data_IF_383902954013
#
_entry.id   IF_383902954013
#
_cell.length_a   1.000
_cell.length_b   1.000
_cell.length_c   1.000
_cell.angle_alpha   90.00
_cell.angle_beta   90.00
_cell.angle_gamma   90.00
#
_symmetry.space_group_name_H-M   'P 1'
#
loop_
_entity.id
_entity.type
_entity.pdbx_description
1 polymer ?
#
# COMPACT_ATOMS: atom_id res chain seq x y z
N UNK A 1 13.20 5.05 -13.30
CA UNK A 1 12.03 4.70 -12.87
C UNK A 1 11.17 5.85 -12.33
N UNK A 2 9.80 5.83 -11.86
CA UNK A 2 9.27 6.43 -11.17
C UNK A 2 8.42 5.67 -10.60
N UNK A 3 7.91 5.62 -9.68
CA UNK A 3 7.15 4.28 -8.48
C UNK A 3 6.68 5.59 -7.67
N UNK A 4 4.78 5.31 -7.85
CA UNK A 4 3.89 5.86 -6.94
C UNK A 4 3.01 4.34 -6.12
N UNK A 5 3.66 5.28 -4.95
CA UNK A 5 3.51 4.54 -3.70
C UNK A 5 1.69 5.00 -3.34
N UNK A 6 0.30 4.00 -3.08
CA UNK A 6 -0.64 4.60 -2.64
C UNK A 6 -1.11 3.54 -1.10
N UNK A 7 -1.07 4.37 -0.44
CA UNK A 7 -1.57 3.78 1.38
C UNK A 7 -2.66 4.81 1.90
N UNK A 8 -3.51 4.08 2.48
CA UNK A 8 -4.80 4.76 3.13
C UNK A 8 -4.10 5.33 3.87
N UNK A 9 -3.34 5.56 5.11
CA UNK A 9 -2.78 6.54 5.60
C UNK A 9 -1.15 6.27 6.43
N UNK A 10 -0.57 6.94 7.02
CA UNK A 10 0.92 6.86 7.39
C UNK A 10 0.84 6.87 8.60
N UNK A 11 -0.29 6.24 9.20
CA UNK A 11 0.06 5.71 11.01
C UNK A 11 1.57 5.48 11.68
N UNK A 12 1.96 5.61 12.19
CA UNK A 12 3.38 5.20 12.83
C UNK A 12 3.14 3.22 12.66
N UNK A 13 3.68 2.44 12.16
CA UNK A 13 3.34 1.17 12.45
C UNK A 13 4.21 0.59 11.34
N UNK A 14 3.69 -1.03 11.33
CA UNK A 14 4.72 -2.04 10.13
C UNK A 14 4.48 -1.37 8.62
N UNK A 15 3.25 -0.83 8.23
CA UNK A 15 3.24 -0.35 6.74
C UNK A 15 4.18 1.03 6.41
N UNK A 16 4.05 2.06 7.49
CA UNK A 16 5.12 3.34 7.50
C UNK A 16 6.24 2.95 7.23
N UNK A 17 7.05 2.53 8.43
CA UNK A 17 8.28 1.73 8.57
C UNK A 17 8.61 1.02 7.15
N UNK A 18 8.31 0.31 6.82
CA UNK A 18 8.29 -0.36 5.49
C UNK A 18 8.49 0.51 4.19
N UNK A 19 7.31 1.16 3.97
CA UNK A 19 7.53 1.90 2.82
C UNK A 19 9.21 3.20 3.07
N UNK A 20 8.81 3.59 4.28
CA UNK A 20 10.25 4.27 4.63
C UNK A 20 11.74 3.79 4.26
N UNK A 21 11.46 2.30 4.52
CA UNK A 21 12.77 1.82 4.19
C UNK A 21 12.77 1.58 2.69
N UNK A 22 11.63 0.68 2.26
CA UNK A 22 11.97 0.80 0.60
C UNK A 22 11.96 1.76 0.04
N UNK A 23 11.34 2.94 -0.02
CA UNK A 23 11.55 4.42 -0.81
C UNK A 23 12.79 4.66 -0.61
N UNK A 24 13.78 4.76 0.64
CA UNK A 24 15.20 4.72 0.92
C UNK A 24 15.77 4.23 0.14
N UNK A 25 15.50 2.63 -0.21
CA UNK A 25 16.23 1.65 -0.73
C UNK A 25 16.11 2.15 -2.45
N UNK A 26 15.25 2.52 -2.63
CA UNK A 26 14.58 2.56 -4.13
C UNK A 26 15.15 3.84 -4.65
N UNK A 27 16.07 4.66 -3.71
CA UNK A 27 16.01 6.16 -4.10
C UNK A 27 17.93 5.86 -4.21
N UNK A 28 18.26 4.84 -3.20
CA UNK A 28 19.80 4.56 -3.51
C UNK A 28 20.15 3.81 -5.01
N UNK A 29 19.39 3.39 -5.44
CA UNK A 29 19.31 2.89 -6.38
C UNK A 29 18.20 3.35 -8.12
N UNK A 30 18.26 5.07 -7.59
CA UNK A 30 17.92 5.98 -8.71
C UNK A 30 16.75 5.99 -9.32
N UNK A 31 15.82 5.25 -8.56
CA UNK A 31 14.06 5.21 -8.64
C UNK A 31 13.30 6.71 -7.38
N UNK A 32 12.77 7.75 -8.37
CA UNK A 32 12.12 8.03 -8.02
C UNK A 32 10.71 7.76 -7.01
N UNK A 33 10.74 7.62 -5.90
CA UNK A 33 9.32 7.12 -5.23
C UNK A 33 8.91 8.78 -4.50
N UNK A 34 7.14 8.42 -5.07
CA UNK A 34 6.18 9.33 -4.60
C UNK A 34 5.60 8.55 -3.88
N UNK A 35 5.15 9.29 -2.68
CA UNK A 35 4.01 8.18 -1.64
C UNK A 35 2.57 9.21 -1.60
N UNK A 36 1.40 8.88 -2.19
CA UNK A 36 0.47 9.22 -2.01
C UNK A 36 -0.46 8.70 -0.78
N UNK A 37 -0.86 9.62 0.24
CA UNK A 37 -1.66 8.51 1.45
C UNK A 37 -2.73 9.59 1.87
N UNK A 38 -3.11 8.98 2.89
CA UNK A 38 -4.47 9.61 3.40
C UNK A 38 -4.32 10.34 4.71
N UNK A 39 -5.66 10.65 5.36
CA UNK A 39 -5.01 11.26 7.24
C UNK A 39 -4.99 10.13 7.61
N UNK A 40 -3.83 10.47 8.96
CA UNK A 40 -4.38 9.59 9.97
C UNK A 40 -5.51 10.24 11.19
N UNK A 41 -6.43 9.32 12.05
CA UNK A 41 -7.21 9.65 12.95
C UNK A 41 -6.45 10.35 14.41
N UNK A 42 -7.43 11.23 14.53
CA UNK A 42 -6.99 12.11 16.09
C UNK A 42 -6.20 10.89 16.88
N UNK A 43 -6.40 9.74 16.87
CA UNK A 43 -6.06 9.04 17.70
C UNK A 43 -4.46 8.30 17.57
N UNK A 44 -4.20 8.30 16.57
CA UNK A 44 -3.40 7.94 15.55
C UNK A 44 -1.81 9.12 15.77
N UNK A 45 -1.05 8.22 15.27
CA UNK A 45 0.48 9.83 15.51
C UNK A 45 0.70 9.41 14.13
N UNK A 46 0.95 10.40 13.31
CA UNK A 46 1.52 10.71 12.07
C UNK A 46 3.09 9.97 11.59
N UNK A 47 3.03 9.17 11.18
CA UNK A 47 4.65 8.96 11.02
C UNK A 47 5.55 10.27 9.68
N UNK A 48 4.65 10.64 8.70
CA UNK A 48 5.38 11.62 8.15
C UNK A 48 5.10 12.97 8.94
N UNK A 49 4.99 13.49 9.90
CA UNK A 49 5.18 14.64 11.28
C UNK A 49 6.46 13.96 11.89
N UNK A 50 6.65 12.59 12.47
CA UNK A 50 7.72 12.75 13.17
C UNK A 50 8.98 11.74 12.41
N UNK A 51 8.74 11.45 10.99
CA UNK A 51 10.07 11.14 10.42
C UNK A 51 10.58 11.86 8.54
N UNK A 52 11.31 12.03 8.96
CA UNK A 52 11.88 13.16 7.44
C UNK A 52 12.05 11.30 6.24
N UNK A 53 10.79 11.65 5.44
CA UNK A 53 11.11 10.79 4.26
C UNK A 53 11.37 10.90 3.28
N UNK A 54 12.06 10.09 2.46
CA UNK A 54 12.69 10.25 1.13
C UNK A 54 11.90 10.73 -0.33
N UNK A 55 11.03 10.14 0.33
CA UNK A 55 10.13 10.44 -1.08
C UNK A 55 9.34 11.45 -1.42
N UNK A 56 8.91 11.45 -2.13
CA UNK A 56 7.96 12.71 -2.29
C UNK A 56 6.73 12.24 -1.67
N UNK A 57 6.01 13.46 -0.54
CA UNK A 57 4.50 12.70 -0.24
C UNK A 57 3.53 13.84 -0.82
N UNK A 58 2.41 13.66 -1.02
CA UNK A 58 1.23 13.86 -1.73
C UNK A 58 -0.04 13.25 -0.76
N UNK A 59 -0.53 14.81 0.31
CA UNK A 59 -1.41 14.07 1.14
C UNK A 59 -2.62 14.19 0.14
N UNK A 60 -3.65 13.36 0.11
CA UNK A 60 -5.36 13.33 -0.36
C UNK A 60 -5.97 13.35 0.95
N UNK A 61 -6.80 14.28 1.57
CA UNK A 61 -8.21 14.63 2.60
C UNK A 61 -8.77 13.71 2.70
N UNK A 62 -9.54 13.18 1.68
CA UNK A 62 -10.30 12.20 1.49
C UNK A 62 -10.26 11.01 1.52
N UNK A 63 -8.82 10.49 1.88
CA UNK A 63 -8.20 9.30 1.64
C UNK A 63 -8.20 8.59 3.39
N UNK A 64 -8.85 8.15 4.04
CA UNK A 64 -9.38 7.55 5.28
C UNK A 64 -9.69 6.12 5.41
N UNK A 65 -9.54 5.76 6.47
CA UNK A 65 -10.15 4.11 6.71
C UNK A 65 -11.24 3.81 6.98
N UNK A 66 -12.33 5.03 7.39
CA UNK A 66 -14.19 4.71 7.70
C UNK A 66 -13.97 4.78 5.85
N UNK A 67 -14.90 3.95 5.71
CA UNK A 67 -16.01 3.45 4.21
C UNK A 67 -16.68 4.73 4.39
N UNK A 68 -16.79 5.95 3.31
CA UNK A 68 -17.19 6.99 2.35
C UNK A 68 -17.37 7.00 1.33
N UNK A 69 -18.58 6.85 0.62
CA UNK A 69 -18.91 6.37 -0.65
C UNK A 69 -18.44 7.81 -1.29
N UNK A 70 -18.48 9.00 -1.01
CA UNK A 70 -18.54 10.35 -1.24
C UNK A 70 -16.72 10.96 -1.20
N UNK A 71 -16.38 10.84 -0.16
CA UNK A 71 -14.84 10.59 -0.16
C UNK A 71 -13.76 9.76 -1.17
N UNK A 72 -14.84 8.32 -0.57
CA UNK A 72 -13.65 7.28 -1.71
C UNK A 72 -14.09 7.59 -2.67
N UNK A 73 -15.00 8.34 -3.45
CA UNK A 73 -14.94 8.75 -5.16
C UNK A 73 -14.59 9.99 -4.91
N UNK A 74 -14.07 11.15 -4.54
CA UNK A 74 -12.85 12.16 -4.55
C UNK A 74 -11.71 11.76 -4.16
N UNK A 75 -11.61 10.54 -3.34
CA UNK A 75 -10.07 10.15 -3.49
C UNK A 75 -9.61 9.59 -5.04
N UNK A 76 -10.54 8.71 -5.04
CA UNK A 76 -10.20 8.10 -6.57
C UNK A 76 -10.07 8.75 -7.92
N UNK A 77 -10.96 9.98 -7.99
CA UNK A 77 -10.83 10.67 -8.85
C UNK A 77 -9.45 11.99 -8.71
N UNK A 78 -9.02 12.50 -7.21
CA UNK A 78 -7.53 12.68 -6.69
C UNK A 78 -6.27 11.65 -7.26
N UNK A 79 -6.53 10.25 -7.22
CA UNK A 79 -5.50 9.52 -7.61
C UNK A 79 -5.41 9.19 -9.15
N UNK A 80 -6.68 9.71 -9.59
CA UNK A 80 -6.59 9.34 -11.12
C UNK A 80 -5.88 10.59 -11.68
N UNK A 81 -5.62 12.07 -11.58
CA UNK A 81 -5.24 13.30 -11.53
C UNK A 81 -3.40 12.60 -11.44
N UNK A 82 -3.34 12.49 -10.25
CA UNK A 82 -2.18 11.93 -9.56
C UNK A 82 -1.31 11.09 -10.31
N UNK A 83 -2.23 10.46 -10.85
CA UNK A 83 -1.68 9.13 -11.80
C UNK A 83 -1.50 10.13 -13.25
N UNK A 84 -2.13 10.58 -14.06
CA UNK A 84 -1.75 11.39 -15.39
C UNK A 84 -0.79 12.33 -15.08
N UNK A 85 -0.70 12.98 -14.15
CA UNK A 85 0.28 14.58 -13.78
C UNK A 85 1.62 13.60 -13.27
N UNK A 86 2.13 12.92 -12.32
CA UNK A 86 3.49 12.19 -12.72
C UNK A 86 3.53 11.37 -13.65
N UNK A 87 2.48 10.46 -14.19
CA UNK A 87 3.24 9.69 -15.15
C UNK A 87 4.10 8.47 -14.80
N UNK A 88 3.80 7.75 -13.74
CA UNK A 88 4.72 7.12 -13.08
C UNK A 88 4.54 5.50 -13.92
N UNK A 89 5.85 4.69 -13.73
CA UNK A 89 5.91 3.59 -14.77
C UNK A 89 5.40 2.21 -13.60
N UNK A 90 5.30 2.05 -12.50
CA UNK A 90 4.88 1.67 -11.62
C UNK A 90 3.87 2.17 -10.60
N UNK A 91 2.83 1.34 -10.42
CA UNK A 91 1.95 1.64 -9.29
C UNK A 91 1.81 0.64 -8.08
N UNK A 92 2.54 0.88 -6.50
CA UNK A 92 2.55 -0.19 -5.76
C UNK A 92 1.36 0.14 -4.73
N UNK A 93 0.86 -0.37 -4.62
CA UNK A 93 -0.22 -0.44 -3.31
C UNK A 93 -0.66 -1.20 -2.71
N UNK A 94 -1.09 -0.12 -1.32
CA UNK A 94 -0.65 -1.09 0.32
C UNK A 94 -2.03 -0.80 1.12
N UNK A 95 -2.38 -1.38 1.67
CA UNK A 95 -3.71 -1.70 2.38
C UNK A 95 -5.22 -1.57 2.15
N UNK A 96 -6.20 -2.43 2.15
CA UNK A 96 -7.11 -2.81 1.76
C UNK A 96 -8.05 -1.56 0.54
N UNK A 97 -8.33 -0.42 1.56
CA UNK A 97 -8.94 1.14 1.02
C UNK A 97 -8.30 1.32 -0.22
N UNK A 98 -7.08 1.86 -0.09
CA UNK A 98 -6.30 2.22 -0.90
C UNK A 98 -5.47 1.45 -1.94
N UNK A 99 -5.54 0.15 -1.98
CA UNK A 99 -5.32 -0.58 -2.45
C UNK A 99 -6.51 -1.10 -3.89
N UNK A 100 -7.90 -0.88 -3.45
CA UNK A 100 -9.04 -1.23 -4.24
C UNK A 100 -9.18 -0.03 -5.10
N UNK A 101 -8.51 1.80 -4.71
CA UNK A 101 -9.20 2.65 -5.10
C UNK A 101 -8.01 3.04 -5.93
N UNK A 102 -6.45 3.08 -5.43
CA UNK A 102 -5.42 2.96 -6.22
C UNK A 102 -5.65 1.95 -7.60
N UNK A 103 -6.03 0.56 -7.52
CA UNK A 103 -5.80 -0.18 -8.48
C UNK A 103 -6.91 -0.13 -9.67
N UNK A 104 -8.04 0.29 -9.24
CA UNK A 104 -8.84 0.89 -10.68
C UNK A 104 -8.76 2.49 -10.66
N UNK A 105 -7.95 3.18 -9.83
CA UNK A 105 -7.38 4.55 -10.14
C UNK A 105 -6.60 4.15 -11.88
N UNK A 106 -5.10 3.28 -11.09
CA UNK A 106 -4.07 3.18 -12.26
C UNK A 106 -4.73 2.74 -13.74
N UNK A 107 -6.10 1.14 -13.65
CA UNK A 107 -6.15 0.77 -14.73
C UNK A 107 -7.74 1.48 -15.38
N UNK A 108 -7.96 2.77 -15.13
CA UNK A 108 -8.69 3.35 -15.65
C UNK A 108 -7.98 4.44 -16.16
N UNK A 109 -6.88 4.89 -16.05
CA UNK A 109 -5.88 5.70 -16.91
C UNK A 109 -5.25 5.31 -18.16
N UNK A 110 -4.59 3.90 -17.63
CA UNK A 110 -3.92 3.50 -18.22
C UNK A 110 -3.98 1.66 -17.87
N UNK A 111 -4.34 0.79 -18.63
CA UNK A 111 -4.61 -0.20 -18.84
C UNK A 111 -3.64 -1.00 -18.83
N UNK A 112 -2.47 -0.84 -19.47
CA UNK A 112 -1.18 -1.20 -19.64
C UNK A 112 -0.42 -0.92 -18.07
N UNK A 113 -0.57 -0.29 -17.42
CA UNK A 113 0.19 0.56 -16.50
C UNK A 113 0.88 -0.48 -15.49
N UNK A 114 1.73 -0.97 -15.07
CA UNK A 114 2.18 -2.33 -14.37
C UNK A 114 1.45 -1.60 -12.49
N UNK A 115 0.69 -2.38 -11.88
CA UNK A 115 0.19 -2.58 -10.19
C UNK A 115 0.97 -3.71 -9.45
N UNK A 116 1.56 -3.39 -8.83
CA UNK A 116 1.66 -4.29 -7.41
C UNK A 116 0.91 -4.14 -6.19
N UNK A 117 0.16 -4.78 -5.72
CA UNK A 117 -0.19 -4.99 -4.32
C UNK A 117 0.69 -5.07 -3.10
N UNK A 118 1.08 -4.59 -2.07
CA UNK A 118 1.69 -5.38 -1.12
C UNK A 118 0.68 -5.79 0.34
N UNK A 119 0.63 -6.89 0.72
CA UNK A 119 -0.09 -7.22 2.00
C UNK A 119 1.07 -7.26 2.63
N UNK A 120 0.51 -6.04 4.04
CA UNK A 120 1.53 -6.06 4.86
C UNK A 120 1.29 -6.75 6.33
N UNK A 121 0.81 -8.02 6.21
CA UNK A 121 -0.10 -8.92 6.48
C UNK A 121 -1.30 -9.49 7.45
N UNK A 122 -1.69 -10.38 8.33
CA UNK A 122 -3.07 -11.38 8.42
C UNK A 122 -4.05 -9.89 8.75
N UNK A 123 -4.94 -9.55 7.82
CA UNK A 123 -6.40 -9.18 7.74
C UNK A 123 -7.39 -10.23 8.13
N UNK A 124 -6.87 -11.35 7.85
CA UNK A 124 -7.81 -12.54 7.92
C UNK A 124 -8.26 -13.37 9.32
N UNK A 125 -7.33 -13.68 9.56
CA UNK A 125 -7.27 -14.62 11.17
C UNK A 125 -7.35 -13.61 12.37
N UNK A 126 -8.44 -13.41 13.31
CA UNK A 126 -9.03 -13.44 14.49
C UNK A 126 -8.97 -11.83 14.95
N UNK A 127 -9.24 -11.14 13.78
CA UNK A 127 -9.63 -9.33 13.98
C UNK A 127 -10.56 -9.46 13.87
N UNK A 128 -11.02 -9.91 12.59
CA UNK A 128 -12.79 -9.62 11.88
C UNK A 128 -13.86 -10.84 11.70
N UNK A 129 -15.09 -10.23 12.19
CA UNK A 129 -16.03 -11.53 12.00
C UNK A 129 -16.28 -11.95 10.92
N UNK A 130 -16.56 -13.07 10.41
CA UNK A 130 -16.66 -13.84 9.43
C UNK A 130 -16.85 -13.36 8.29
N UNK A 131 -17.81 -12.69 8.45
CA UNK A 131 -17.91 -12.11 7.10
C UNK A 131 -17.65 -10.96 6.77
N UNK A 132 -16.90 -10.36 7.34
CA UNK A 132 -15.78 -9.03 7.17
C UNK A 132 -14.97 -9.31 5.90
N UNK A 133 -14.07 -10.93 6.92
CA UNK A 133 -12.99 -11.83 6.07
C UNK A 133 -13.80 -12.33 4.69
N UNK A 134 -14.92 -12.70 4.42
CA UNK A 134 -15.52 -13.49 3.22
C UNK A 134 -15.59 -12.08 2.41
N UNK A 135 -16.06 -10.54 2.57
CA UNK A 135 -16.40 -9.85 1.95
C UNK A 135 -14.82 -9.28 1.13
N UNK A 136 -14.20 -8.94 2.28
CA UNK A 136 -12.30 -9.00 1.69
C UNK A 136 -11.88 -9.67 0.95
N UNK A 137 -12.10 -11.42 1.25
CA UNK A 137 -11.55 -12.19 0.13
C UNK A 137 -12.20 -12.18 -1.11
N UNK A 138 -13.56 -11.64 -1.11
CA UNK A 138 -14.19 -11.28 -2.46
C UNK A 138 -13.69 -10.21 -3.36
N UNK A 139 -13.72 -9.45 -2.79
CA UNK A 139 -12.84 -8.13 -3.26
C UNK A 139 -11.54 -8.31 -3.74
N UNK A 140 -10.46 -8.55 -2.78
CA UNK A 140 -9.21 -9.06 -3.32
C UNK A 140 -9.08 -9.89 -4.49
N UNK A 141 -10.04 -11.21 -4.40
CA UNK A 141 -10.12 -12.01 -5.84
C UNK A 141 -10.76 -11.81 -7.07
N UNK A 142 -11.41 -10.29 -6.68
CA UNK A 142 -12.21 -9.25 -7.99
C UNK A 142 -10.91 -8.49 -8.45
N UNK A 143 -9.89 -7.74 -7.61
CA UNK A 143 -9.20 -6.72 -7.55
C UNK A 143 -7.67 -7.29 -8.45
N UNK A 144 -7.58 -8.89 -7.69
CA UNK A 144 -6.67 -9.70 -8.67
C UNK A 144 -6.48 -9.44 -10.44
N UNK A 145 -8.06 -9.19 -10.72
CA UNK A 145 -7.28 -8.71 -12.21
C UNK A 145 -7.17 -7.09 -12.48
N UNK A 146 -6.96 -6.66 -11.67
CA UNK A 146 -6.26 -5.47 -11.77
C UNK A 146 -4.85 -5.11 -10.89
N UNK A 147 -4.05 -6.53 -10.87
CA UNK A 147 -2.99 -6.40 -10.08
C UNK A 147 -1.73 -7.38 -11.46
N UNK A 148 -1.23 -6.84 -11.50
CA UNK A 148 0.45 -7.49 -12.28
C UNK A 148 0.86 -8.72 -11.44
N UNK A 149 0.98 -8.20 -9.77
CA UNK A 149 2.15 -8.83 -9.26
C UNK A 149 2.00 -8.48 -7.54
N UNK A 150 1.81 -9.56 -6.91
CA UNK A 150 1.48 -9.50 -5.54
C UNK A 150 2.78 -9.10 -4.43
N UNK A 151 2.99 -8.68 -3.25
CA UNK A 151 3.72 -8.84 -2.63
C UNK A 151 3.67 -9.18 -1.31
N UNK A 152 4.26 -10.38 -0.59
CA UNK A 152 3.50 -10.74 0.94
C UNK A 152 5.00 -10.30 1.65
N UNK A 153 4.74 -9.62 3.21
CA UNK A 153 5.46 -9.31 4.13
C UNK A 153 6.34 -10.91 4.85
N UNK A 154 5.75 -11.73 4.85
CA UNK A 154 5.70 -13.18 4.90
C UNK A 154 5.12 -14.30 3.92
N UNK A 155 6.63 -15.12 4.03
CA UNK A 155 5.27 -16.80 3.55
C UNK A 155 4.08 -17.33 4.38
N UNK A 156 4.03 -16.62 5.41
CA UNK A 156 2.73 -17.31 6.12
C UNK A 156 1.15 -16.37 5.49
N UNK A 157 1.32 -15.13 5.02
CA UNK A 157 0.82 -14.26 4.50
C UNK A 157 0.42 -14.67 2.84
N UNK A 158 1.64 -14.77 2.46
CA UNK A 158 1.09 -15.43 0.90
C UNK A 158 0.87 -17.32 1.19
N UNK A 159 0.28 -17.47 1.94
CA UNK A 159 -0.06 -18.76 1.90
C UNK A 159 -1.20 -18.88 2.38
N UNK A 160 -1.80 -17.50 3.55
CA UNK A 160 -2.87 -17.56 4.02
C UNK A 160 -3.83 -17.26 2.61
N UNK A 161 -3.52 -15.86 2.06
CA UNK A 161 -4.04 -15.57 0.79
C UNK A 161 -3.91 -16.55 -0.07
N UNK A 162 -3.20 -17.11 -0.75
CA UNK A 162 -3.32 -18.03 -1.71
C UNK A 162 -4.19 -19.30 -1.58
N UNK A 163 -4.20 -19.73 -0.03
CA UNK A 163 -5.72 -20.49 0.30
C UNK A 163 -6.95 -20.13 0.11
N UNK A 164 -6.85 -18.67 0.19
CA UNK A 164 -8.13 -18.36 0.04
C UNK A 164 -8.55 -17.91 -1.31
N UNK A 165 -7.60 -18.54 -2.37
CA UNK A 165 -7.91 -18.26 -4.16
C UNK A 165 -7.65 -16.61 -4.19
N UNK A 166 -7.20 -15.87 -3.44
CA UNK A 166 -6.53 -14.58 -3.72
C UNK A 166 -5.45 -14.87 -4.69
N UNK A 167 -5.26 -14.21 -5.91
CA UNK A 167 -4.39 -13.89 -6.23
C UNK A 167 -3.46 -15.19 -7.35
N UNK A 168 -4.47 -16.69 -7.17
CA UNK A 168 -3.77 -17.42 -7.77
C UNK A 168 -3.08 -17.39 -8.98
N UNK A 169 -3.14 -16.47 -9.63
CA UNK A 169 -2.44 -16.53 -11.05
C UNK A 169 -1.50 -15.06 -11.16
N UNK A 170 -1.40 -14.62 -9.97
CA UNK A 170 -0.49 -13.28 -9.95
C UNK A 170 0.71 -13.54 -9.85
N UNK A 171 1.81 -12.66 -9.99
CA UNK A 171 3.38 -12.85 -9.86
C UNK A 171 3.63 -12.90 -8.54
N UNK A 172 3.74 -13.72 -7.26
CA UNK A 172 3.53 -13.72 -6.17
C UNK A 172 5.93 -13.21 -5.66
N UNK A 173 6.27 -12.29 -4.88
CA UNK A 173 7.23 -12.29 -4.42
C UNK A 173 7.33 -12.14 -2.71
N UNK A 174 8.07 -12.69 -2.02
CA UNK A 174 7.68 -12.71 -0.41
C UNK A 174 9.20 -11.80 -0.17
N UNK A 175 8.61 -10.25 0.16
CA UNK A 175 9.68 -9.61 0.91
C UNK A 175 9.51 -9.17 2.66
N UNK A 176 10.74 -9.74 2.84
CA UNK A 176 10.49 -9.25 4.53
C UNK A 176 10.83 -7.84 5.19
N UNK A 177 10.33 -7.74 5.92
CA UNK A 177 10.71 -5.89 6.34
C UNK A 177 11.91 -6.16 7.35
N UNK A 178 12.86 -6.07 6.69
CA UNK A 178 14.15 -5.85 7.18
C UNK A 178 14.13 -4.77 8.52
N UNK A 179 14.35 -4.47 9.81
CA UNK A 179 14.76 -3.69 10.54
C UNK A 179 16.64 -3.72 10.51
N UNK A 180 16.79 -2.42 10.07
CA UNK A 180 18.15 -2.00 10.06
C UNK A 180 18.84 -2.41 12.02
N UNK A 181 19.64 -3.03 11.70
CA UNK A 181 20.77 -3.25 13.08
C UNK A 181 21.45 -2.00 13.65
N UNK A 182 21.45 -1.25 12.94
CA UNK A 182 22.58 -0.04 13.26
C UNK A 182 21.68 0.72 14.37
N UNK A 183 20.21 0.64 13.94
CA UNK A 183 19.46 1.84 14.81
C UNK A 183 19.11 1.13 16.39
N UNK A 184 19.24 -0.02 16.41
CA UNK A 184 18.90 -0.66 17.85
C UNK A 184 20.28 -1.04 18.67
N UNK A 185 21.46 -0.50 17.89
CA UNK A 185 22.69 -0.47 19.16
C UNK A 185 22.93 0.90 19.12
N UNK A 186 22.58 2.18 18.58
CA UNK A 186 22.67 3.47 19.01
C UNK A 186 21.83 3.88 20.27
N UNK A 187 20.69 2.59 20.85
CA UNK A 187 20.03 3.38 22.11
C UNK A 187 20.41 2.23 23.20
N UNK A 188 21.59 1.92 23.32
CA UNK A 188 21.84 1.03 24.51
C UNK A 188 23.67 2.00 24.76
N UNK A 189 23.44 2.74 24.14
CA UNK A 189 24.79 3.40 25.16
C UNK A 189 24.53 4.15 25.63
#
# INVERSE_FOLDING_TARGET
>A
MKVLHIITRMNTGGPAVFLDHLTNAMNDLGTQSTIAYGYCESNETDFTQTHKLSAQLLEIKTLHRSLSPIDDLRSFRRLRRIIKDLEPDLINTHTSKAGVLGRLAAKSVNKKLPVVHTFHGHLIYGYFARYKSWVFTVIEKIMGKYTDAAVAVTSETKRSLTNLGIGKKLLWRVIQIGIPVKSITSNLG
#
